data_IF_727191413405
#
_entry.id   IF_727191413405
#
_cell.length_a   1.000
_cell.length_b   1.000
_cell.length_c   1.000
_cell.angle_alpha   90.00
_cell.angle_beta   90.00
_cell.angle_gamma   90.00
#
_symmetry.space_group_name_H-M   'P 1'
#
loop_
_entity.id
_entity.type
_entity.pdbx_description
1 polymer ?
#
# COMPACT_ATOMS: atom_id res chain seq x y z
N UNK A 1 -8.56 29.31 97.83
CA UNK A 1 -7.63 29.65 96.79
C UNK A 1 -6.91 28.81 96.26
N UNK A 2 -6.13 27.67 96.75
CA UNK A 2 -5.20 26.90 95.97
C UNK A 2 -5.99 26.10 94.60
N UNK A 3 -7.65 25.67 95.30
CA UNK A 3 -8.34 24.81 94.35
C UNK A 3 -8.60 25.31 93.05
N UNK A 4 -8.70 26.99 93.13
CA UNK A 4 -9.02 27.88 91.98
C UNK A 4 -7.71 27.83 91.13
N UNK A 5 -7.07 28.43 91.43
CA UNK A 5 -5.89 28.21 90.82
C UNK A 5 -5.22 26.87 89.94
N UNK A 6 -5.39 25.46 90.69
CA UNK A 6 -5.25 24.26 90.09
C UNK A 6 -6.52 24.31 88.75
N UNK A 7 -7.24 24.60 89.54
CA UNK A 7 -8.51 24.49 88.01
C UNK A 7 -8.12 25.16 87.09
N UNK A 8 -7.57 26.44 87.42
CA UNK A 8 -7.27 27.25 85.98
C UNK A 8 -6.47 27.16 85.17
N UNK A 9 -5.00 26.47 85.99
CA UNK A 9 -4.02 25.68 84.99
C UNK A 9 -4.35 24.13 84.48
N UNK A 10 -5.74 23.46 85.24
CA UNK A 10 -6.01 22.27 84.42
C UNK A 10 -6.72 22.55 82.77
N UNK A 11 -7.40 23.75 82.83
CA UNK A 11 -8.09 24.34 81.97
C UNK A 11 -6.63 24.82 80.96
N UNK A 12 -6.28 24.95 81.31
CA UNK A 12 -5.20 25.11 80.61
C UNK A 12 -4.15 24.47 79.38
N UNK A 13 -4.02 23.82 80.72
CA UNK A 13 -3.30 22.35 79.82
C UNK A 13 -4.09 21.47 79.24
N UNK A 14 -5.24 21.58 79.21
CA UNK A 14 -6.51 21.05 78.07
C UNK A 14 -6.80 21.77 77.06
N UNK A 15 -6.65 23.23 76.96
CA UNK A 15 -7.03 24.06 75.78
C UNK A 15 -5.58 23.87 75.19
N UNK A 16 -4.25 23.75 75.65
CA UNK A 16 -3.00 23.19 74.54
C UNK A 16 -3.13 21.83 74.43
N UNK A 17 -3.52 20.68 75.40
CA UNK A 17 -3.50 19.51 74.35
C UNK A 17 -4.76 19.90 73.16
N UNK A 18 -5.74 20.20 73.46
CA UNK A 18 -6.68 20.56 72.05
C UNK A 18 -6.37 20.99 70.81
N UNK A 19 -5.68 22.14 70.63
CA UNK A 19 -4.65 22.54 70.72
C UNK A 19 -3.58 21.63 69.35
N UNK A 20 -3.13 20.98 70.12
CA UNK A 20 -2.20 20.03 69.57
C UNK A 20 -2.63 18.91 68.92
N UNK A 21 -3.69 18.27 69.29
CA UNK A 21 -4.46 17.37 69.00
C UNK A 21 -5.16 18.10 66.84
N UNK A 22 -5.47 18.93 67.44
CA UNK A 22 -6.08 19.91 65.75
C UNK A 22 -4.67 19.75 64.86
N UNK A 23 -3.54 20.35 65.57
CA UNK A 23 -2.20 20.21 64.69
C UNK A 23 -2.18 19.17 64.37
N UNK A 24 -1.83 17.82 65.11
CA UNK A 24 -1.93 16.42 64.36
C UNK A 24 -2.69 15.72 63.72
N UNK A 25 -4.17 16.87 63.76
CA UNK A 25 -4.97 15.78 62.81
C UNK A 25 -4.42 16.97 61.26
N UNK A 26 -4.20 17.87 60.83
CA UNK A 26 -3.78 18.44 60.02
C UNK A 26 -2.34 17.88 59.26
N UNK A 27 -1.91 17.34 60.27
CA UNK A 27 -0.45 16.68 59.96
C UNK A 27 -0.83 15.47 59.31
N UNK A 28 -1.69 14.41 59.82
CA UNK A 28 -1.97 13.25 59.32
C UNK A 28 -2.74 13.48 58.12
N UNK A 29 -3.77 14.53 57.80
CA UNK A 29 -4.46 14.56 56.42
C UNK A 29 -3.07 14.69 55.54
N UNK A 30 -2.15 15.94 55.83
CA UNK A 30 -0.89 16.13 54.79
C UNK A 30 -0.38 14.99 55.04
N UNK A 31 0.43 14.39 56.02
CA UNK A 31 0.67 12.62 55.33
C UNK A 31 -0.03 11.83 54.44
N UNK A 32 -1.03 11.84 54.66
CA UNK A 32 -2.03 11.01 53.82
C UNK A 32 -2.08 11.76 52.32
N UNK A 33 -2.48 13.17 51.87
CA UNK A 33 -2.26 13.67 50.64
C UNK A 33 -0.93 13.41 50.02
N UNK A 34 -0.06 13.50 50.78
CA UNK A 34 1.67 12.97 50.29
C UNK A 34 1.79 11.98 49.65
N UNK A 35 0.98 10.79 50.64
CA UNK A 35 1.40 9.42 50.56
C UNK A 35 0.80 9.12 49.02
N UNK A 36 -0.73 9.81 48.75
CA UNK A 36 -1.14 9.59 47.68
C UNK A 36 -0.73 10.02 46.65
N UNK A 37 -0.01 11.13 46.32
CA UNK A 37 0.22 11.75 45.83
C UNK A 37 1.76 11.06 44.85
N UNK A 38 2.65 10.61 46.04
CA UNK A 38 3.94 10.04 45.59
C UNK A 38 3.64 8.71 45.10
N UNK A 39 2.30 8.12 45.19
CA UNK A 39 2.29 6.33 44.81
C UNK A 39 1.53 6.84 43.41
N UNK A 40 0.79 7.73 43.28
CA UNK A 40 0.25 8.40 42.01
C UNK A 40 1.65 8.89 40.82
N UNK A 41 2.76 9.67 41.62
CA UNK A 41 3.70 9.83 40.55
C UNK A 41 4.88 8.36 40.40
N UNK A 42 5.00 7.85 41.39
CA UNK A 42 5.52 6.72 41.02
C UNK A 42 4.86 5.70 40.20
N UNK A 43 3.54 5.68 40.12
CA UNK A 43 3.00 5.07 38.41
C UNK A 43 3.21 5.72 37.53
N UNK A 44 2.74 6.76 37.87
CA UNK A 44 3.16 7.78 36.56
C UNK A 44 4.60 7.78 36.14
N UNK A 45 5.60 7.61 36.83
CA UNK A 45 7.13 7.35 36.52
C UNK A 45 7.38 5.91 36.20
N UNK A 46 6.59 4.71 36.02
CA UNK A 46 7.15 3.60 35.60
C UNK A 46 6.19 3.33 34.22
N UNK A 47 5.02 3.99 34.06
CA UNK A 47 4.55 4.17 32.88
C UNK A 47 5.25 4.83 32.12
N UNK A 48 5.83 5.97 32.13
CA UNK A 48 7.16 6.97 31.16
C UNK A 48 7.76 5.88 30.95
N UNK A 49 8.72 5.00 31.84
CA UNK A 49 9.58 3.93 31.70
C UNK A 49 9.02 3.03 30.61
N UNK A 50 8.20 2.34 30.55
CA UNK A 50 7.96 1.45 29.87
C UNK A 50 7.44 2.35 28.64
N UNK A 51 6.82 3.37 28.74
CA UNK A 51 6.51 3.69 27.23
C UNK A 51 7.94 4.45 26.39
N UNK A 52 8.74 4.96 27.03
CA UNK A 52 10.13 5.03 26.61
C UNK A 52 10.89 3.86 25.72
N UNK A 53 10.86 3.02 27.21
CA UNK A 53 11.37 1.76 26.25
C UNK A 53 10.71 0.60 25.02
N UNK A 54 9.16 1.12 25.06
CA UNK A 54 8.62 0.76 24.36
C UNK A 54 8.59 1.80 22.87
N UNK A 55 8.84 3.12 22.68
CA UNK A 55 9.14 4.21 21.80
C UNK A 55 10.89 3.66 21.43
N UNK A 56 11.84 3.73 22.22
CA UNK A 56 12.39 3.33 22.14
C UNK A 56 13.60 2.22 21.22
N UNK A 57 12.86 0.88 21.43
CA UNK A 57 12.33 -0.47 20.88
C UNK A 57 11.58 -0.23 19.16
N UNK A 58 10.58 0.27 19.36
CA UNK A 58 10.33 0.96 17.64
C UNK A 58 11.09 1.53 17.38
N UNK A 59 11.83 2.62 17.50
CA UNK A 59 12.67 3.50 16.80
C UNK A 59 14.07 2.70 16.53
N UNK A 60 14.67 1.46 17.41
CA UNK A 60 15.48 0.82 17.13
C UNK A 60 15.17 -0.04 16.13
N UNK A 61 14.47 -0.73 15.38
CA UNK A 61 13.75 -1.28 14.97
C UNK A 61 13.70 -0.78 13.12
N UNK A 62 13.07 1.00 13.23
CA UNK A 62 12.72 1.23 12.19
C UNK A 62 14.05 1.64 11.77
N UNK A 63 14.97 2.50 12.30
CA UNK A 63 16.28 2.42 12.06
C UNK A 63 17.41 0.88 11.48
N UNK A 64 16.96 0.16 11.90
CA UNK A 64 17.40 -1.42 11.48
C UNK A 64 16.68 -1.31 9.84
N UNK A 65 15.54 -1.21 9.91
CA UNK A 65 15.11 -1.24 8.54
C UNK A 65 15.09 -0.23 7.46
N UNK A 66 15.26 0.82 7.90
CA UNK A 66 15.81 2.14 7.13
C UNK A 66 17.27 1.62 6.61
N UNK A 67 18.21 1.07 7.30
CA UNK A 67 19.37 0.87 7.15
C UNK A 67 19.34 -0.45 5.71
N UNK A 68 18.52 -1.55 5.97
CA UNK A 68 18.02 -2.77 4.98
C UNK A 68 17.49 -1.88 3.47
N UNK A 69 16.90 -0.82 3.71
CA UNK A 69 16.03 -0.54 2.65
C UNK A 69 17.35 0.68 1.81
N UNK A 70 18.20 1.39 2.82
CA UNK A 70 19.49 1.72 2.02
C UNK A 70 20.48 1.06 1.66
N UNK A 71 20.56 -0.17 1.67
CA UNK A 71 21.22 -0.99 1.26
C UNK A 71 20.73 -1.57 -0.12
N UNK A 72 19.17 -1.49 -0.22
CA UNK A 72 18.58 -2.41 -1.19
C UNK A 72 18.97 -1.18 -2.26
N UNK A 73 18.39 -0.40 -1.92
CA UNK A 73 18.41 1.10 -2.80
C UNK A 73 20.20 0.94 -3.58
N UNK A 74 21.13 0.88 -2.76
CA UNK A 74 22.24 1.27 -3.37
C UNK A 74 22.84 0.11 -4.12
N UNK A 75 22.51 -1.21 -3.81
CA UNK A 75 22.35 -2.39 -4.75
C UNK A 75 21.70 -2.09 -5.96
N UNK A 76 20.58 -1.90 -6.31
CA UNK A 76 19.74 -1.36 -7.32
C UNK A 76 20.17 -0.70 -8.17
N UNK A 77 20.38 0.91 -7.16
CA UNK A 77 21.57 1.81 -8.25
C UNK A 77 22.48 1.15 -8.77
N UNK A 78 23.32 0.28 -8.61
CA UNK A 78 24.85 -0.01 -9.06
C UNK A 78 24.07 -1.67 -9.90
N UNK A 79 22.96 -2.17 -9.73
CA UNK A 79 22.57 -2.82 -10.80
C UNK A 79 21.47 -1.90 -12.18
N UNK A 80 21.08 -1.10 -11.96
CA UNK A 80 20.62 0.44 -13.08
C UNK A 80 22.20 1.00 -13.57
N UNK A 81 22.98 1.18 -13.17
CA UNK A 81 24.18 1.56 -13.71
C UNK A 81 24.78 0.51 -14.75
N UNK A 82 24.98 -0.75 -14.18
CA UNK A 82 25.66 -1.45 -14.79
C UNK A 82 24.75 -2.20 -16.52
N UNK A 83 23.23 -2.09 -16.09
CA UNK A 83 22.06 -2.48 -17.21
C UNK A 83 22.77 -0.97 -17.94
N UNK A 84 22.96 -0.28 -17.74
CA UNK A 84 22.72 1.29 -18.68
C UNK A 84 23.87 1.52 -19.25
N UNK A 85 25.13 1.09 -18.17
CA UNK A 85 26.49 0.12 -19.71
C UNK A 85 26.42 -0.48 -20.55
N UNK A 86 25.97 -1.10 -20.30
CA UNK A 86 25.05 -2.60 -21.02
C UNK A 86 24.43 -1.91 -22.03
N UNK A 87 23.76 -1.28 -22.01
CA UNK A 87 22.94 -0.66 -22.90
C UNK A 87 23.10 0.47 -23.83
N UNK A 88 24.40 1.12 -23.24
CA UNK A 88 25.02 1.96 -24.14
C UNK A 88 26.41 1.43 -24.99
N UNK A 89 26.51 -0.32 -24.61
CA UNK A 89 27.16 -0.64 -26.01
C UNK A 89 25.96 -1.08 -27.34
N UNK A 90 24.75 -1.00 -26.80
CA UNK A 90 23.77 -1.59 -28.04
C UNK A 90 23.14 -1.00 -28.87
N UNK A 91 23.56 0.29 -29.21
CA UNK A 91 23.31 1.46 -30.30
C UNK A 91 24.29 1.13 -31.19
N UNK A 92 24.17 -0.02 -31.83
CA UNK A 92 24.18 -0.28 -33.34
C UNK A 92 22.50 0.02 -33.83
N UNK A 93 22.82 0.96 -34.75
CA UNK A 93 21.94 1.13 -36.11
C UNK A 93 20.75 0.04 -36.12
N UNK A 94 19.64 0.43 -35.20
CA UNK A 94 17.96 -0.10 -35.61
C UNK A 94 18.08 0.24 -37.30
N UNK A 95 18.27 -0.78 -37.82
CA UNK A 95 17.56 -0.78 -39.47
C UNK A 95 16.34 -1.68 -38.68
N UNK A 96 15.41 -0.85 -39.18
CA UNK A 96 13.44 -0.57 -39.07
C UNK A 96 12.78 -2.03 -39.68
N UNK A 97 13.70 -3.04 -40.08
CA UNK A 97 13.26 -4.37 -40.74
C UNK A 97 13.65 -5.49 -39.32
N UNK A 98 14.09 -5.66 -38.18
CA UNK A 98 14.20 -6.34 -37.60
C UNK A 98 13.45 -6.42 -36.02
N UNK A 99 12.80 -5.29 -36.17
CA UNK A 99 12.50 -5.50 -34.78
C UNK A 99 11.18 -5.78 -34.78
N UNK A 100 10.13 -6.12 -35.69
CA UNK A 100 8.73 -6.60 -35.94
C UNK A 100 8.79 -8.33 -35.44
N UNK A 101 9.64 -8.85 -35.54
CA UNK A 101 9.44 -10.19 -35.13
C UNK A 101 9.61 -10.01 -33.07
N UNK A 102 10.68 -9.21 -32.98
CA UNK A 102 10.81 -9.40 -31.51
C UNK A 102 10.02 -8.64 -30.47
N UNK A 103 8.88 -7.72 -31.27
CA UNK A 103 7.59 -7.03 -30.58
C UNK A 103 6.81 -8.49 -30.49
N UNK A 104 6.64 -9.11 -31.96
CA UNK A 104 5.85 -10.25 -32.24
C UNK A 104 5.98 -11.36 -30.80
N UNK A 105 7.41 -11.36 -30.62
CA UNK A 105 7.77 -12.85 -29.76
C UNK A 105 7.57 -12.07 -28.42
N UNK A 106 7.77 -10.62 -27.98
CA UNK A 106 7.62 -10.33 -26.46
C UNK A 106 5.66 -10.09 -26.39
N UNK A 107 5.06 -9.56 -27.46
CA UNK A 107 3.67 -9.85 -27.03
C UNK A 107 2.99 -11.44 -26.86
N UNK A 108 3.44 -11.97 -27.79
CA UNK A 108 3.28 -13.90 -27.48
C UNK A 108 3.68 -14.07 -25.86
N UNK A 109 5.10 -13.66 -25.67
CA UNK A 109 5.43 -14.29 -24.28
C UNK A 109 4.49 -13.61 -23.53
N UNK A 110 4.29 -11.99 -23.19
CA UNK A 110 3.15 -11.38 -22.91
C UNK A 110 1.98 -11.79 -22.84
N UNK A 111 1.35 -12.58 -24.07
CA UNK A 111 -0.41 -13.37 -23.90
C UNK A 111 0.41 -14.93 -22.92
N UNK A 112 1.22 -15.48 -23.10
CA UNK A 112 1.46 -16.89 -22.32
C UNK A 112 1.22 -16.53 -20.50
N UNK A 113 2.30 -15.26 -20.70
CA UNK A 113 2.38 -15.46 -19.03
C UNK A 113 1.03 -14.87 -18.52
N UNK A 114 0.17 -14.20 -19.27
CA UNK A 114 -1.30 -13.87 -18.80
C UNK A 114 -1.96 -14.94 -18.76
N UNK A 115 -2.31 -15.76 -19.81
CA UNK A 115 -2.56 -17.13 -19.85
C UNK A 115 -2.21 -17.87 -18.42
N UNK A 116 -1.00 -17.79 -18.51
CA UNK A 116 -0.51 -18.76 -16.99
C UNK A 116 -0.77 -17.77 -16.06
N UNK A 117 -1.32 -16.66 -15.87
CA UNK A 117 -1.79 -16.53 -14.30
C UNK A 117 -2.95 -16.43 -13.91
N UNK A 118 -3.89 -16.44 -15.18
CA UNK A 118 -5.61 -16.59 -15.71
C UNK A 118 -5.46 -18.58 -15.07
N UNK A 119 -4.85 -19.15 -15.74
CA UNK A 119 -4.83 -20.45 -14.87
C UNK A 119 -4.80 -20.84 -13.31
N UNK A 120 -3.78 -19.96 -12.88
CA UNK A 120 -3.44 -20.03 -11.19
C UNK A 120 -4.57 -19.70 -10.80
N UNK A 121 -5.20 -18.32 -11.50
CA UNK A 121 -6.53 -17.50 -11.12
C UNK A 121 -7.26 -18.70 -10.86
N UNK A 122 -7.95 -19.64 -11.86
CA UNK A 122 -9.06 -20.86 -11.89
C UNK A 122 -8.81 -21.41 -11.28
N UNK A 123 -7.53 -21.92 -10.42
CA UNK A 123 -7.46 -23.02 -9.54
C UNK A 123 -8.29 -22.72 -8.19
N UNK A 124 -8.15 -20.89 -7.32
CA UNK A 124 -8.72 -20.69 -6.72
C UNK A 124 -9.67 -20.41 -6.67
N UNK A 125 -10.67 -21.25 -5.29
CA UNK A 125 -12.22 -21.07 -4.55
C UNK A 125 -12.57 -19.88 -5.16
N UNK A 126 -13.60 -19.52 -6.04
CA UNK A 126 -14.61 -18.38 -6.35
C UNK A 126 -14.84 -18.63 -4.62
N UNK A 127 -15.09 -19.19 -3.81
CA UNK A 127 -15.82 -18.65 -2.57
C UNK A 127 -15.46 -17.96 -1.66
N UNK A 128 -16.69 -16.90 -1.30
CA UNK A 128 -16.16 -15.90 -0.27
C UNK A 128 -15.83 -16.38 0.79
N UNK A 129 -14.55 -15.86 1.61
CA UNK A 129 -14.29 -16.33 2.85
C UNK A 129 -15.71 -16.17 3.92
N UNK A 130 -15.43 -17.50 4.41
CA UNK A 130 -16.72 -17.56 5.62
C UNK A 130 -15.72 -17.42 6.82
N UNK A 131 -16.74 -17.59 7.74
CA UNK A 131 -16.31 -17.60 8.93
C UNK A 131 -16.30 -18.52 9.61
N UNK A 132 -15.39 -19.36 10.50
CA UNK A 132 -15.12 -20.86 10.78
C UNK A 132 -16.01 -21.09 11.85
N UNK A 133 -17.11 -21.73 11.80
CA UNK A 133 -18.33 -22.45 12.56
C UNK A 133 -17.68 -22.36 13.80
N UNK A 134 -17.88 -21.80 14.88
CA UNK A 134 -16.91 -22.93 16.56
C UNK A 134 -17.46 -23.81 16.72
N UNK A 135 -16.92 -24.96 16.43
CA UNK A 135 -17.06 -26.70 16.24
C UNK A 135 -17.16 -26.93 17.92
N UNK A 136 -18.66 -26.75 18.06
CA UNK A 136 -19.02 -27.07 19.35
C UNK A 136 -19.06 -28.95 19.69
N UNK A 137 -17.50 -28.98 20.61
CA UNK A 137 -17.99 -30.70 20.70
C UNK A 137 -18.03 -30.70 22.42
N UNK A 138 -19.65 -31.72 22.78
CA UNK A 138 -19.64 -32.36 23.99
C UNK A 138 -18.95 -33.27 24.03
N UNK A 139 -18.37 -33.24 25.54
CA UNK A 139 -17.73 -34.26 26.56
C UNK A 139 -18.70 -34.47 27.21
N UNK A 140 -18.49 -35.70 27.56
CA UNK A 140 -19.19 -36.27 28.66
C UNK A 140 -19.55 -36.01 29.88
N UNK A 141 -21.03 -35.68 30.59
CA UNK A 141 -21.19 -34.59 31.56
C UNK A 141 -21.91 -33.53 31.01
N UNK A 142 -21.84 -32.87 29.85
CA UNK A 142 -22.73 -31.67 29.31
C UNK A 142 -21.70 -30.36 29.75
N UNK A 143 -20.33 -30.53 30.03
CA UNK A 143 -19.51 -29.42 30.33
C UNK A 143 -19.52 -28.62 28.25
N UNK A 144 -19.48 -27.87 28.03
CA UNK A 144 -19.55 -27.18 26.84
C UNK A 144 -18.17 -27.07 26.71
N UNK A 145 -17.11 -27.73 26.04
CA UNK A 145 -15.68 -27.18 25.77
C UNK A 145 -15.67 -26.53 24.55
N UNK A 146 -15.41 -25.14 24.13
CA UNK A 146 -14.72 -24.35 22.87
C UNK A 146 -13.63 -24.96 22.65
N UNK A 147 -13.61 -25.75 21.49
CA UNK A 147 -12.00 -26.06 21.06
C UNK A 147 -11.75 -24.81 20.23
N UNK A 148 -11.04 -24.37 20.64
CA UNK A 148 -9.51 -23.21 20.16
C UNK A 148 -9.09 -23.97 18.86
N UNK A 149 -9.38 -23.72 17.44
CA UNK A 149 -8.81 -24.67 16.46
C UNK A 149 -7.11 -24.35 16.32
N UNK A 150 -6.53 -25.42 15.93
CA UNK A 150 -5.37 -25.71 16.56
C UNK A 150 -4.30 -24.60 15.25
N UNK A 151 -4.79 -24.16 14.76
CA UNK A 151 -3.88 -23.71 13.12
C UNK A 151 -4.09 -22.01 13.44
N UNK A 152 -3.28 -21.22 13.08
CA UNK A 152 -3.07 -19.69 13.28
C UNK A 152 -4.19 -18.99 11.87
N UNK A 153 -5.06 -19.08 12.34
CA UNK A 153 -6.27 -18.24 11.63
C UNK A 153 -6.13 -16.78 11.12
N UNK A 154 -6.23 -16.15 9.65
CA UNK A 154 -6.69 -15.32 9.24
C UNK A 154 -8.29 -14.73 9.74
N UNK A 155 -7.63 -13.40 10.21
CA UNK A 155 -9.42 -12.59 10.36
C UNK A 155 -10.33 -12.92 9.51
N UNK A 156 -11.25 -12.66 9.34
CA UNK A 156 -12.19 -12.79 9.14
C UNK A 156 -11.95 -11.23 7.80
N UNK A 157 -11.88 -10.26 8.77
CA UNK A 157 -11.84 -8.70 7.61
C UNK A 157 -10.08 -9.02 6.74
N UNK A 158 -9.44 -9.32 7.41
CA UNK A 158 -8.15 -9.38 6.66
C UNK A 158 -8.06 -10.13 5.44
N UNK A 159 -9.04 -11.84 5.47
CA UNK A 159 -9.85 -12.70 4.75
C UNK A 159 -10.36 -12.06 3.45
N UNK A 160 -11.65 -11.38 3.77
CA UNK A 160 -11.99 -10.54 3.14
C UNK A 160 -11.39 -9.30 2.12
N UNK A 161 -10.26 -8.77 2.81
CA UNK A 161 -9.44 -7.55 2.15
C UNK A 161 -8.46 -8.20 1.10
N UNK A 162 -7.93 -9.34 1.31
CA UNK A 162 -7.63 -10.27 0.57
C UNK A 162 -8.13 -10.88 -0.45
N UNK A 163 -9.61 -11.18 -0.09
CA UNK A 163 -10.80 -11.68 -1.37
C UNK A 163 -10.86 -10.46 -2.17
N UNK A 164 -10.55 -8.91 -1.66
CA UNK A 164 -10.94 -7.57 -2.44
C UNK A 164 -9.93 -7.43 -3.53
N UNK A 165 -8.69 -7.51 -2.87
CA UNK A 165 -8.15 -7.59 -3.52
C UNK A 165 -7.56 -8.58 -4.54
N UNK A 166 -7.88 -9.96 -4.99
CA UNK A 166 -7.62 -10.17 -5.81
C UNK A 166 -8.83 -10.47 -7.31
N UNK A 167 -10.37 -10.58 -6.40
CA UNK A 167 -11.30 -9.80 -7.62
C UNK A 167 -10.47 -8.73 -8.57
N UNK A 168 -9.97 -7.17 -7.72
CA UNK A 168 -9.40 -6.40 -8.64
C UNK A 168 -8.36 -6.50 -9.35
N UNK A 169 -7.08 -7.55 -8.89
CA UNK A 169 -6.07 -8.04 -9.79
C UNK A 169 -6.81 -8.72 -10.84
N UNK A 170 -7.92 -9.74 -10.60
CA UNK A 170 -8.24 -10.46 -11.99
C UNK A 170 -9.30 -9.66 -12.70
N UNK A 171 -9.69 -8.57 -12.88
CA UNK A 171 -10.43 -7.37 -13.61
C UNK A 171 -9.31 -7.01 -14.30
N UNK A 172 -8.22 -6.31 -13.70
CA UNK A 172 -7.23 -5.57 -14.07
C UNK A 172 -6.29 -6.97 -15.14
N UNK A 173 -6.21 -7.82 -14.86
CA UNK A 173 -5.85 -8.58 -15.66
C UNK A 173 -6.62 -9.24 -17.18
N UNK A 174 -7.88 -9.32 -17.09
CA UNK A 174 -8.83 -8.88 -18.01
C UNK A 174 -8.57 -7.73 -18.97
N UNK A 175 -8.61 -6.64 -18.41
CA UNK A 175 -8.53 -4.80 -19.13
C UNK A 175 -6.86 -5.14 -19.93
N UNK A 176 -6.17 -5.58 -19.42
CA UNK A 176 -4.92 -5.81 -19.64
C UNK A 176 -4.51 -6.94 -21.10
N UNK A 177 -5.15 -8.41 -20.97
CA UNK A 177 -6.21 -9.00 -22.15
C UNK A 177 -6.33 -8.41 -23.36
N UNK A 178 -7.74 -7.60 -22.89
CA UNK A 178 -8.37 -6.61 -23.64
C UNK A 178 -7.07 -5.86 -24.74
N UNK A 179 -6.47 -5.26 -24.05
CA UNK A 179 -5.20 -4.02 -24.29
C UNK A 179 -4.66 -4.72 -25.17
N UNK A 180 -3.81 -5.89 -24.92
CA UNK A 180 -2.70 -6.50 -25.31
C UNK A 180 -3.38 -6.97 -26.76
N UNK A 181 -4.36 -7.33 -27.10
CA UNK A 181 -5.58 -7.80 -28.30
C UNK A 181 -5.43 -6.73 -29.15
N UNK A 182 -5.68 -5.34 -28.46
CA UNK A 182 -5.94 -3.93 -29.22
C UNK A 182 -4.21 -4.17 -29.81
N UNK A 183 -3.31 -4.05 -29.61
CA UNK A 183 -2.21 -4.22 -29.76
C UNK A 183 -1.65 -4.76 -30.79
N UNK A 184 -2.01 -6.26 -30.69
CA UNK A 184 -1.98 -7.12 -31.67
C UNK A 184 -2.45 -6.96 -33.52
N UNK A 185 -3.80 -5.84 -33.23
CA UNK A 185 -4.46 -5.49 -33.95
C UNK A 185 -3.96 -4.49 -34.63
N UNK A 186 -3.33 -2.94 -33.68
CA UNK A 186 -2.49 -2.14 -34.24
C UNK A 186 -1.19 -2.55 -35.06
N UNK A 187 -0.64 -3.15 -34.75
CA UNK A 187 0.28 -3.90 -35.08
C UNK A 187 0.59 -4.23 -36.22
N UNK A 188 -0.67 -5.17 -36.03
CA UNK A 188 -1.09 -6.23 -37.73
C UNK A 188 -1.19 -5.03 -38.73
N UNK A 189 -1.99 -4.18 -38.33
CA UNK A 189 -2.38 -3.07 -39.49
C UNK A 189 -1.43 -1.90 -39.65
N UNK A 190 -0.16 -1.83 -38.96
CA UNK A 190 0.96 -0.88 -38.91
C UNK A 190 1.89 -1.59 -40.04
N UNK A 191 1.91 -2.92 -39.50
CA UNK A 191 3.00 -3.68 -40.94
C UNK A 191 2.64 -4.36 -42.22
N UNK A 192 1.07 -3.83 -42.33
CA UNK A 192 0.07 -4.10 -43.52
C UNK A 192 0.18 -3.03 -44.59
N UNK A 193 0.10 -2.14 -43.68
CA UNK A 193 0.09 -0.04 -44.14
C UNK A 193 1.81 0.20 -45.02
N UNK A 194 2.80 -0.66 -44.35
CA UNK A 194 4.06 -0.71 -44.59
C UNK A 194 4.39 -1.50 -46.05
N UNK A 195 3.40 -2.60 -46.24
CA UNK A 195 3.68 -3.52 -47.19
C UNK A 195 3.40 -3.11 -48.62
N UNK A 196 1.84 -2.29 -48.77
CA UNK A 196 1.06 -1.79 -49.30
C UNK A 196 1.12 -0.05 -49.51
N UNK A 197 2.27 0.73 -50.12
CA UNK A 197 2.40 2.18 -50.66
C UNK A 197 0.95 1.56 -51.73
N UNK A 198 -0.39 2.01 -51.77
CA UNK A 198 -1.16 2.50 -52.27
C UNK A 198 -0.62 3.02 -53.63
N UNK A 199 -0.98 2.94 -54.70
CA UNK A 199 -0.66 3.39 -56.24
C UNK A 199 -2.02 3.94 -56.02
N UNK A 200 -2.25 4.83 -55.48
CA UNK A 200 -3.14 5.68 -56.03
C UNK A 200 -2.35 7.45 -56.51
N UNK A 201 -1.78 7.80 -57.12
CA UNK A 201 -1.86 8.99 -57.82
C UNK A 201 -1.28 8.73 -59.51
N UNK A 202 -1.58 8.10 -59.80
CA UNK A 202 -1.66 8.08 -61.48
C UNK A 202 -2.78 7.57 -62.16
N UNK A 203 -3.42 8.26 -62.28
CA UNK A 203 -4.31 8.72 -63.77
C UNK A 203 -5.49 8.93 -63.87
N UNK A 204 -5.67 10.63 -64.10
CA UNK A 204 -6.48 11.12 -65.26
C UNK A 204 -5.29 12.03 -65.98
N UNK A 205 -5.40 11.67 -67.18
CA UNK A 205 -5.36 11.98 -67.85
C UNK A 205 -5.66 11.60 -69.50
N UNK A 206 -6.10 12.58 -70.13
CA UNK A 206 -6.51 12.58 -71.51
C UNK A 206 -7.85 11.16 -71.60
N UNK A 207 -9.03 11.78 -72.10
CA UNK A 207 -9.73 11.28 -73.14
C UNK A 207 -10.11 12.35 -73.48
N UNK A 208 -10.12 12.47 -75.29
CA UNK A 208 -10.28 13.34 -76.17
C UNK A 208 -11.39 14.02 -76.69
N UNK A 209 -11.45 15.37 -77.03
CA UNK A 209 -11.69 15.76 -77.71
C UNK A 209 -13.36 15.84 -78.56
N UNK A 210 -14.38 16.77 -78.78
CA UNK A 210 -14.40 17.77 -79.97
C UNK A 210 -15.64 18.37 -79.71
N UNK A 211 -15.46 19.41 -80.89
CA UNK A 211 -16.19 20.68 -81.83
C UNK A 211 -15.97 21.56 -81.60
N UNK A 212 -15.13 22.80 -82.00
CA UNK A 212 -15.75 23.55 -83.29
C UNK A 212 -15.12 25.56 -82.71
N UNK A 213 -14.49 25.94 -83.56
CA UNK A 213 -14.65 26.77 -84.51
C UNK A 213 -15.21 28.43 -84.08
N UNK A 214 -14.22 29.30 -84.48
CA UNK A 214 -14.32 30.23 -85.33
C UNK A 214 -12.94 31.40 -85.00
N UNK A 215 -12.32 31.70 -86.42
CA UNK A 215 -11.46 33.17 -86.73
C UNK A 215 -11.97 33.81 -86.94
N UNK A 216 -11.70 35.31 -86.77
CA UNK A 216 -10.84 36.09 -87.83
C UNK A 216 -9.70 36.71 -86.97
N UNK A 217 -8.35 36.55 -87.56
CA UNK A 217 -7.67 37.78 -88.16
C UNK A 217 -8.03 38.69 -87.85
N UNK A 218 -6.27 39.80 -87.73
CA UNK A 218 -6.02 41.00 -88.14
C UNK A 218 -4.39 41.29 -87.07
N UNK A 219 -3.61 41.18 -87.66
CA UNK A 219 -2.79 41.90 -88.77
C UNK A 219 -2.20 42.97 -88.35
N UNK A 220 -0.82 43.25 -88.39
CA UNK A 220 -0.08 44.35 -88.65
C UNK A 220 0.62 45.05 -87.38
N UNK A 221 2.22 44.68 -87.40
CA UNK A 221 3.59 45.40 -86.91
C UNK A 221 3.48 47.12 -86.51
N UNK A 222 4.46 47.38 -86.07
CA UNK A 222 6.32 47.42 -85.35
C UNK A 222 6.59 46.79 -84.30
#
# INVERSE_FOLDING_TARGET
>A
MQDLNALKELTKKLDTIKESWQIYAIFEDARKNFNEEFSALKKDKEALIESFNTTSAKNALLLAENKELEAKNKALLESNKTLESSQNHTMQDFTLEKDSTHLYAQCENLQDTLKGIQTLLSKIPNATPKPLQKLEVSYQKHQRLLANPAKGYVSLESATALFNILINVESKIKTLDSELAKLQIEMRDFFQSAQNPTEENLEISEDSTESNTTQPTDNDTP
#
